data_IF_114695131153
#
_entry.id   IF_114695131153
#
_cell.length_a   1.000
_cell.length_b   1.000
_cell.length_c   1.000
_cell.angle_alpha   90.00
_cell.angle_beta   90.00
_cell.angle_gamma   90.00
#
_symmetry.space_group_name_H-M   'P 1'
#
loop_
_entity.id
_entity.type
_entity.pdbx_description
1 polymer ?
#
# COMPACT_ATOMS: atom_id res chain seq x y z
N UNK A 1 -14.70 -24.40 25.64
CA UNK A 1 -15.36 -25.07 24.80
C UNK A 1 -14.02 -25.77 23.58
N UNK A 2 -13.72 -26.66 23.32
CA UNK A 2 -12.72 -27.27 22.54
C UNK A 2 -12.34 -26.97 20.90
N UNK A 3 -11.38 -26.40 20.76
CA UNK A 3 -11.05 -25.79 19.22
C UNK A 3 -10.00 -26.43 18.65
N UNK A 4 -10.42 -27.33 17.48
CA UNK A 4 -9.56 -28.19 16.68
C UNK A 4 -9.11 -27.89 15.80
N UNK A 5 -9.10 -26.38 15.36
CA UNK A 5 -8.72 -25.32 14.45
C UNK A 5 -7.58 -25.25 14.14
N UNK A 6 -7.18 -24.77 15.37
CA UNK A 6 -5.52 -23.50 15.69
C UNK A 6 -5.34 -23.95 17.24
N UNK A 7 -3.41 -24.04 16.96
CA UNK A 7 -2.69 -24.38 17.63
C UNK A 7 -2.91 -23.70 19.41
N UNK A 8 -2.35 -23.96 20.27
CA UNK A 8 -2.32 -23.62 21.42
C UNK A 8 -2.17 -22.43 21.59
N UNK A 9 -1.19 -22.03 21.02
CA UNK A 9 -0.65 -20.38 20.99
C UNK A 9 -1.45 -19.26 20.53
N UNK A 10 -2.23 -19.42 19.44
CA UNK A 10 -3.25 -18.93 18.89
C UNK A 10 -4.89 -18.67 20.05
N UNK A 11 -4.87 -20.18 20.15
CA UNK A 11 -6.30 -20.14 21.04
C UNK A 11 -5.93 -19.17 22.62
N UNK A 12 -4.80 -19.56 22.94
CA UNK A 12 -3.97 -18.73 24.11
C UNK A 12 -4.10 -17.16 23.79
N UNK A 13 -3.91 -17.15 22.95
CA UNK A 13 -3.73 -15.09 22.24
C UNK A 13 -5.38 -14.94 22.56
N UNK A 14 -6.40 -15.11 21.66
CA UNK A 14 -7.58 -15.59 21.56
C UNK A 14 -8.58 -15.32 23.02
N UNK A 15 -7.78 -16.47 24.01
CA UNK A 15 -8.62 -15.82 25.13
C UNK A 15 -8.16 -14.83 26.16
N UNK A 16 -6.69 -14.78 25.80
CA UNK A 16 -6.16 -13.39 26.46
C UNK A 16 -6.95 -12.29 25.65
N UNK A 17 -7.06 -12.35 24.48
CA UNK A 17 -7.48 -10.76 23.67
C UNK A 17 -9.03 -10.14 24.45
N UNK A 18 -9.98 -11.30 24.57
CA UNK A 18 -11.20 -11.24 24.81
C UNK A 18 -11.25 -11.30 26.71
N UNK A 19 -10.13 -11.60 27.44
CA UNK A 19 -10.21 -11.16 28.73
C UNK A 19 -10.88 -10.36 29.52
N UNK A 20 -10.44 -9.12 28.97
CA UNK A 20 -11.28 -7.91 29.66
C UNK A 20 -12.74 -7.97 29.39
N UNK A 21 -13.26 -8.22 27.92
CA UNK A 21 -14.38 -8.42 27.89
C UNK A 21 -15.60 -9.61 28.65
N UNK A 22 -14.63 -10.29 29.29
CA UNK A 22 -15.70 -11.46 29.47
C UNK A 22 -16.21 -11.65 30.77
N UNK A 23 -17.51 -11.35 30.97
CA UNK A 23 -18.36 -11.64 31.97
C UNK A 23 -17.66 -13.01 32.83
N UNK A 24 -18.29 -13.66 34.34
CA UNK A 24 -17.99 -14.36 34.61
C UNK A 24 -18.22 -15.92 34.29
N UNK A 25 -19.25 -15.74 33.24
CA UNK A 25 -20.13 -16.89 32.09
C UNK A 25 -18.86 -17.17 30.89
N UNK A 26 -17.78 -16.61 30.61
CA UNK A 26 -16.78 -16.45 29.32
C UNK A 26 -16.68 -18.03 28.66
N UNK A 27 -17.11 -18.37 27.76
CA UNK A 27 -16.67 -19.80 27.42
C UNK A 27 -14.85 -19.57 27.07
N UNK A 28 -14.50 -20.19 27.98
CA UNK A 28 -12.42 -20.34 27.28
C UNK A 28 -12.47 -21.46 26.02
N UNK A 29 -11.84 -21.31 25.39
CA UNK A 29 -11.18 -22.05 24.14
C UNK A 29 -9.71 -22.63 24.32
N UNK A 30 -10.11 -24.50 24.41
CA UNK A 30 -9.23 -25.32 24.64
C UNK A 30 -8.52 -25.80 23.26
N UNK A 31 -7.23 -25.59 22.79
CA UNK A 31 -6.48 -26.32 21.50
C UNK A 31 -6.67 -28.04 21.63
N UNK A 32 -7.24 -28.66 20.93
CA UNK A 32 -6.89 -30.05 20.53
C UNK A 32 -5.46 -30.44 20.27
N UNK A 33 -5.20 -29.64 19.06
CA UNK A 33 -3.66 -29.21 18.38
C UNK A 33 -2.73 -29.67 19.39
N UNK A 34 -1.21 -30.50 18.61
CA UNK A 34 -0.16 -29.66 19.26
C UNK A 34 0.26 -28.53 18.95
N UNK A 35 1.49 -28.31 19.90
CA UNK A 35 2.07 -26.79 19.66
C UNK A 35 2.81 -26.75 18.89
N UNK A 36 2.77 -25.38 17.89
CA UNK A 36 2.81 -24.74 16.74
C UNK A 36 4.07 -24.04 17.11
N UNK A 37 4.36 -23.10 15.84
CA UNK A 37 5.20 -21.84 15.80
C UNK A 37 5.01 -21.07 16.86
N UNK A 38 5.28 -20.11 17.48
CA UNK A 38 5.51 -19.23 18.67
C UNK A 38 4.88 -18.04 17.76
N UNK A 39 3.97 -16.63 18.15
CA UNK A 39 3.24 -15.88 17.75
C UNK A 39 4.62 -14.84 17.69
N UNK A 40 3.95 -13.94 16.29
CA UNK A 40 5.49 -13.08 16.67
C UNK A 40 4.89 -11.94 16.44
N UNK A 41 5.26 -10.67 17.26
CA UNK A 41 4.55 -9.29 17.61
C UNK A 41 5.79 -8.00 16.81
N UNK A 42 5.57 -7.74 15.87
CA UNK A 42 6.63 -6.35 15.34
C UNK A 42 5.92 -5.20 15.05
N UNK A 43 6.66 -4.09 15.71
CA UNK A 43 6.57 -2.92 15.69
C UNK A 43 7.15 -1.99 14.27
N UNK A 44 6.76 -1.17 13.76
CA UNK A 44 7.47 -1.09 12.46
C UNK A 44 7.45 0.61 12.86
N UNK A 45 8.42 1.46 11.89
CA UNK A 45 8.71 3.13 12.27
C UNK A 45 7.48 3.88 10.87
N UNK A 46 6.43 3.27 10.20
CA UNK A 46 5.93 3.59 9.59
C UNK A 46 5.16 2.84 8.52
N UNK A 47 4.06 2.93 8.15
CA UNK A 47 2.83 1.86 7.66
C UNK A 47 3.54 1.86 6.20
N UNK A 48 4.71 2.30 5.36
CA UNK A 48 5.55 1.87 4.12
C UNK A 48 6.24 0.87 4.50
N UNK A 49 7.15 0.79 6.18
CA UNK A 49 7.84 0.18 6.39
C UNK A 49 7.22 -0.88 7.37
N UNK A 50 6.13 -1.21 7.44
CA UNK A 50 5.31 -1.87 7.87
C UNK A 50 4.93 -3.04 7.13
N UNK A 51 4.42 -2.65 5.81
CA UNK A 51 3.95 -3.37 4.41
C UNK A 51 5.67 -3.68 3.72
N UNK A 52 6.15 -3.39 3.86
CA UNK A 52 7.38 -4.12 3.22
C UNK A 52 8.12 -4.82 4.06
N UNK A 53 8.07 -5.01 5.26
CA UNK A 53 8.44 -5.68 6.45
C UNK A 53 7.42 -7.47 6.01
N UNK A 54 6.26 -6.86 6.27
CA UNK A 54 5.21 -8.52 6.34
C UNK A 54 5.46 -8.89 4.38
N UNK A 55 5.37 -8.19 3.81
CA UNK A 55 5.41 -8.92 2.16
C UNK A 55 7.15 -9.62 2.42
N UNK A 56 7.80 -9.09 2.96
CA UNK A 56 9.15 -9.68 2.57
C UNK A 56 9.16 -11.50 3.63
N UNK A 57 8.15 -11.12 5.14
CA UNK A 57 8.30 -12.36 5.66
C UNK A 57 7.27 -13.16 4.59
N UNK A 58 6.23 -12.79 4.13
CA UNK A 58 5.28 -13.83 2.97
C UNK A 58 5.65 -14.14 2.14
N UNK A 59 6.97 -13.58 0.98
CA UNK A 59 8.03 -13.86 0.41
C UNK A 59 8.90 -14.80 1.14
N UNK A 60 9.27 -14.35 2.25
CA UNK A 60 10.17 -16.07 2.82
C UNK A 60 9.59 -17.16 2.76
N UNK A 61 8.21 -16.88 3.20
CA UNK A 61 7.15 -18.28 3.80
C UNK A 61 6.90 -18.97 2.04
N UNK A 62 6.29 -17.78 1.01
CA UNK A 62 6.32 -18.87 -0.12
C UNK A 62 7.47 -19.38 -0.41
N UNK A 63 8.61 -18.81 -0.61
CA UNK A 63 9.67 -19.43 -1.03
C UNK A 63 10.35 -20.28 -0.66
N UNK A 64 9.87 -20.66 0.98
CA UNK A 64 10.10 -21.72 1.89
C UNK A 64 9.00 -23.28 1.75
N UNK A 65 7.95 -22.84 0.48
CA UNK A 65 7.06 -23.92 0.26
C UNK A 65 5.39 -23.97 0.80
N UNK A 66 5.55 -22.43 1.05
CA UNK A 66 4.36 -22.15 1.76
C UNK A 66 2.96 -21.74 0.55
N UNK A 67 2.33 -22.38 0.49
CA UNK A 67 1.18 -21.85 -0.83
C UNK A 67 0.82 -20.93 -0.29
N UNK A 68 0.62 -19.55 -1.64
CA UNK A 68 0.02 -18.27 -1.45
C UNK A 68 -1.30 -18.23 -0.95
N UNK A 69 -2.03 -19.57 -1.34
CA UNK A 69 -3.69 -19.16 -0.93
C UNK A 69 -3.78 -19.76 0.64
N UNK A 70 -2.67 -20.37 1.43
CA UNK A 70 -3.22 -20.33 2.86
C UNK A 70 -2.62 -19.20 3.62
N UNK A 71 -1.88 -18.12 2.96
CA UNK A 71 -1.31 -17.05 3.55
C UNK A 71 -2.74 -15.46 3.44
N UNK A 72 -3.28 -15.08 4.65
CA UNK A 72 -3.99 -13.95 4.58
C UNK A 72 -3.27 -12.77 5.23
N UNK A 73 -3.32 -11.49 5.19
CA UNK A 73 -3.12 -10.14 5.61
C UNK A 73 -4.79 -9.82 6.14
N UNK A 74 -4.81 -9.55 7.19
CA UNK A 74 -5.98 -8.60 7.62
C UNK A 74 -6.06 -7.52 8.28
N UNK A 75 -6.52 -6.78 8.01
CA UNK A 75 -6.65 -5.50 7.98
C UNK A 75 -7.49 -4.47 8.57
N UNK A 76 -8.30 -3.53 9.37
CA UNK A 76 -9.24 -3.19 10.12
C UNK A 76 -10.06 -2.38 8.79
N UNK A 77 -9.45 -1.47 7.84
CA UNK A 77 -10.18 -0.66 6.43
C UNK A 77 -9.59 -0.59 5.55
N UNK A 78 -10.13 -0.77 4.39
CA UNK A 78 -9.87 -1.27 2.42
C UNK A 78 -8.84 -0.13 2.80
N UNK A 79 -8.41 1.01 3.03
CA UNK A 79 -7.06 2.13 2.58
C UNK A 79 -6.01 1.64 2.97
N UNK A 80 -6.14 0.45 3.89
CA UNK A 80 -4.45 0.12 4.14
C UNK A 80 -3.91 -1.26 3.27
N UNK A 81 -4.92 -1.42 2.34
CA UNK A 81 -4.52 -2.43 1.42
C UNK A 81 -3.39 -2.23 0.31
N UNK A 82 -3.58 -0.68 -0.27
CA UNK A 82 -2.83 -0.20 -0.99
C UNK A 82 -1.05 -0.56 -0.83
N UNK A 83 -0.57 0.08 0.32
CA UNK A 83 0.68 -0.04 0.89
C UNK A 83 0.98 -1.89 0.38
N UNK A 84 0.10 -3.46 0.96
CA UNK A 84 0.59 -4.51 1.26
C UNK A 84 0.67 -4.68 -0.39
N UNK A 85 -0.60 -4.39 -1.65
CA UNK A 85 -0.66 -4.81 -2.71
C UNK A 85 0.72 -4.07 -3.27
N UNK A 86 1.44 -3.11 -3.29
CA UNK A 86 2.50 -2.22 -3.79
C UNK A 86 3.76 -3.25 -3.39
N UNK A 87 3.32 -3.45 -1.67
CA UNK A 87 4.76 -4.55 -1.22
C UNK A 87 4.86 -5.83 -1.67
N UNK A 88 4.02 -6.11 -1.95
CA UNK A 88 3.68 -7.68 -2.55
C UNK A 88 4.39 -8.08 -4.10
N UNK A 89 3.38 -7.44 -4.97
CA UNK A 89 3.65 -6.80 -6.15
C UNK A 89 5.48 -6.40 -6.85
N UNK A 90 6.13 -5.83 -5.75
CA UNK A 90 7.26 -5.51 -6.24
C UNK A 90 8.08 -6.82 -5.65
N UNK A 91 7.79 -7.85 -4.72
CA UNK A 91 8.44 -8.77 -4.78
C UNK A 91 7.64 -10.15 -5.38
N UNK A 92 6.43 -9.94 -6.34
CA UNK A 92 5.95 -11.15 -7.47
C UNK A 92 5.68 -11.90 -6.75
N UNK A 93 4.95 -11.53 -5.50
CA UNK A 93 3.77 -12.45 -4.78
C UNK A 93 2.50 -12.31 -5.54
N UNK A 94 2.14 -13.23 -5.38
CA UNK A 94 0.80 -12.97 -6.44
C UNK A 94 -0.86 -13.05 -5.09
N UNK A 95 -1.38 -11.84 -5.47
CA UNK A 95 -2.51 -11.52 -4.08
C UNK A 95 -3.90 -11.36 -4.66
N UNK A 96 -4.75 -11.47 -3.68
CA UNK A 96 -6.23 -11.44 -4.31
C UNK A 96 -6.64 -10.18 -3.02
N UNK A 97 -7.58 -9.00 -3.38
CA UNK A 97 -7.80 -8.23 -2.46
C UNK A 97 -9.74 -8.66 -2.18
N UNK A 98 -9.76 -9.28 -0.69
CA UNK A 98 -11.10 -9.33 -0.35
C UNK A 98 -11.92 -8.25 0.38
N UNK A 99 -12.80 -7.02 -0.56
CA UNK A 99 -13.59 -6.13 0.27
C UNK A 99 -13.38 -5.09 0.03
N UNK A 100 -12.27 -4.92 -0.67
CA UNK A 100 -11.96 -3.10 -1.25
C UNK A 100 -12.84 -2.50 -1.84
N UNK A 101 -13.84 -3.49 -3.06
CA UNK A 101 -14.59 -2.84 -3.63
C UNK A 101 -15.45 -4.38 -3.41
N UNK A 102 -16.90 -4.38 -3.64
CA UNK A 102 -17.34 -5.77 -4.25
C UNK A 102 -17.04 -5.73 -5.25
N UNK A 103 -16.44 -6.88 -5.86
CA UNK A 103 -15.89 -7.23 -7.53
C UNK A 103 -17.08 -6.80 -8.48
N UNK A 104 -18.25 -7.38 -7.76
CA UNK A 104 -19.44 -7.36 -8.97
C UNK A 104 -19.71 -5.71 -8.88
N UNK A 105 -19.71 -5.51 -7.84
CA UNK A 105 -20.22 -3.35 -7.87
C UNK A 105 -19.14 -2.34 -8.17
N UNK A 106 -17.92 -2.82 -9.39
CA UNK A 106 -16.78 -2.20 -10.16
C UNK A 106 -17.76 -2.02 -11.21
N UNK A 107 -17.74 -0.53 -11.67
CA UNK A 107 -18.31 -0.07 -13.09
C UNK A 107 -17.89 -1.20 -14.01
N UNK A 108 -16.87 -1.42 -14.56
CA UNK A 108 -16.55 -1.94 -15.42
C UNK A 108 -16.91 -3.71 -15.33
N UNK A 109 -17.12 -4.40 -14.08
CA UNK A 109 -17.74 -5.55 -14.03
C UNK A 109 -19.35 -5.86 -14.31
N UNK A 110 -19.70 -4.89 -13.70
CA UNK A 110 -20.97 -4.58 -13.58
C UNK A 110 -21.58 -4.43 -15.34
N UNK A 111 -20.55 -3.72 -15.90
CA UNK A 111 -20.98 -3.67 -17.61
C UNK A 111 -20.75 -4.67 -18.17
N UNK A 112 -19.62 -5.54 -17.81
CA UNK A 112 -19.09 -6.53 -18.47
C UNK A 112 -20.20 -7.71 -18.18
N UNK A 113 -20.88 -8.12 -17.13
CA UNK A 113 -22.34 -8.68 -16.93
C UNK A 113 -23.04 -8.58 -17.72
N UNK A 114 -23.82 -7.26 -18.07
CA UNK A 114 -24.08 -6.81 -18.93
C UNK A 114 -24.35 -7.36 -20.64
N UNK A 115 -23.08 -6.80 -20.92
CA UNK A 115 -22.83 -7.16 -22.02
C UNK A 115 -22.97 -8.92 -22.52
N UNK A 116 -21.94 -9.94 -21.54
CA UNK A 116 -22.57 -10.98 -21.52
C UNK A 116 -23.47 -11.61 -21.37
N UNK A 117 -24.77 -10.92 -20.94
CA UNK A 117 -26.26 -11.37 -20.70
C UNK A 117 -26.63 -10.80 -22.16
N UNK A 118 -26.39 -9.84 -22.72
CA UNK A 118 -26.82 -9.53 -23.80
C UNK A 118 -26.63 -10.71 -24.98
N UNK A 119 -25.46 -10.80 -25.17
CA UNK A 119 -24.67 -11.65 -25.74
C UNK A 119 -24.80 -13.06 -25.82
N UNK A 120 -25.35 -13.76 -24.56
CA UNK A 120 -25.77 -15.02 -24.55
C UNK A 120 -27.01 -15.01 -24.64
N UNK A 121 -27.96 -14.17 -24.97
CA UNK A 121 -29.32 -14.18 -25.60
C UNK A 121 -29.31 -13.97 -27.07
N UNK A 122 -28.39 -13.62 -27.90
CA UNK A 122 -28.45 -13.45 -29.18
C UNK A 122 -27.68 -14.50 -29.73
N UNK A 123 -26.67 -15.16 -29.43
CA UNK A 123 -25.87 -16.33 -29.78
C UNK A 123 -26.94 -17.52 -30.18
N UNK A 124 -26.71 -17.75 -31.50
CA UNK A 124 -26.97 -19.57 -32.20
C UNK A 124 -26.37 -20.48 -30.73
N UNK A 125 -27.28 -21.52 -30.96
CA UNK A 125 -26.87 -22.61 -30.41
C UNK A 125 -26.38 -23.45 -30.69
N UNK A 126 -25.10 -22.92 -31.63
CA UNK A 126 -23.87 -23.80 -32.02
C UNK A 126 -22.72 -22.91 -32.16
N UNK A 127 -22.15 -21.94 -31.03
CA UNK A 127 -21.62 -20.99 -30.55
C UNK A 127 -20.56 -21.10 -30.13
N UNK A 128 -19.04 -21.93 -30.54
CA UNK A 128 -18.06 -21.42 -29.83
C UNK A 128 -17.95 -22.18 -28.54
N UNK A 129 -16.56 -21.82 -27.85
CA UNK A 129 -15.87 -22.43 -26.36
C UNK A 129 -16.65 -21.49 -25.41
N UNK A 130 -17.26 -21.84 -24.19
CA UNK A 130 -17.78 -20.78 -23.57
C UNK A 130 -16.10 -19.55 -23.35
N UNK A 131 -15.12 -19.92 -22.89
CA UNK A 131 -14.29 -19.15 -23.02
C UNK A 131 -13.79 -17.93 -24.38
N UNK A 132 -13.50 -18.39 -25.68
CA UNK A 132 -13.96 -17.57 -26.33
C UNK A 132 -14.73 -16.70 -26.81
N UNK A 133 -16.18 -17.14 -26.40
CA UNK A 133 -17.21 -16.32 -26.35
C UNK A 133 -17.03 -15.09 -25.10
N UNK A 134 -16.88 -15.38 -24.01
CA UNK A 134 -16.24 -14.53 -22.48
C UNK A 134 -14.95 -13.31 -23.33
N UNK A 135 -14.25 -14.22 -24.00
CA UNK A 135 -13.02 -12.96 -24.92
C UNK A 135 -13.22 -12.40 -25.61
N UNK A 136 -14.50 -12.79 -26.68
CA UNK A 136 -14.69 -12.17 -27.52
C UNK A 136 -15.56 -10.89 -26.62
N UNK A 137 -16.24 -11.13 -26.32
CA UNK A 137 -17.16 -9.85 -25.39
C UNK A 137 -16.40 -9.03 -24.62
N UNK A 138 -15.25 -9.20 -23.67
CA UNK A 138 -14.59 -9.00 -22.90
C UNK A 138 -13.31 -8.07 -23.66
N UNK A 139 -13.05 -8.36 -24.99
CA UNK A 139 -12.45 -7.58 -25.96
C UNK A 139 -12.50 -6.28 -26.53
N UNK A 140 -14.00 -6.17 -26.37
CA UNK A 140 -14.79 -4.96 -27.13
C UNK A 140 -14.49 -4.41 -25.51
N UNK A 141 -14.45 -4.31 -24.60
CA UNK A 141 -14.50 -3.53 -23.21
C UNK A 141 -12.85 -3.28 -22.57
N UNK A 142 -11.41 -3.57 -23.86
CA UNK A 142 -10.45 -3.41 -24.08
C UNK A 142 -9.71 -4.22 -23.06
N UNK A 143 -10.22 -5.54 -23.08
CA UNK A 143 -9.61 -6.63 -22.30
C UNK A 143 -8.60 -7.31 -23.35
N UNK A 144 -6.98 -7.76 -23.11
CA UNK A 144 -5.99 -7.89 -24.18
C UNK A 144 -5.54 -9.57 -23.00
N UNK A 145 -4.79 -10.80 -24.27
CA UNK A 145 -4.41 -11.33 -23.26
C UNK A 145 -2.84 -10.91 -22.54
N UNK A 146 -2.29 -9.83 -23.31
CA UNK A 146 -1.04 -9.35 -22.52
C UNK A 146 -1.76 -8.27 -21.59
N UNK A 147 -1.27 -8.46 -20.53
CA UNK A 147 -1.25 -7.41 -19.34
C UNK A 147 -0.80 -6.15 -19.74
N UNK A 148 -1.61 -4.76 -19.64
CA UNK A 148 -0.70 -3.30 -20.03
C UNK A 148 0.19 -3.02 -18.89
N UNK A 149 1.21 -2.23 -19.31
CA UNK A 149 2.39 -1.92 -18.30
C UNK A 149 2.12 -0.40 -17.99
N UNK A 150 2.44 -0.41 -16.73
CA UNK A 150 2.49 0.91 -15.43
C UNK A 150 0.73 0.38 -14.58
N UNK A 151 0.38 1.28 -13.81
CA UNK A 151 -0.27 1.63 -12.41
C UNK A 151 -1.39 2.45 -12.68
N UNK A 152 -2.77 2.17 -12.43
CA UNK A 152 -3.65 3.07 -12.46
C UNK A 152 -4.83 2.33 -13.23
N UNK A 153 -6.04 3.01 -13.28
CA UNK A 153 -7.21 2.70 -13.76
C UNK A 153 -7.18 1.63 -15.07
N UNK A 154 -5.89 1.85 -15.64
CA UNK A 154 -6.39 0.95 -16.88
C UNK A 154 -5.77 -0.41 -17.07
N UNK A 155 -5.38 -0.28 -15.53
CA UNK A 155 -4.59 -1.14 -15.45
C UNK A 155 -5.71 -2.74 -14.62
N UNK A 156 -6.50 -1.70 -13.34
CA UNK A 156 -7.53 -2.13 -12.88
C UNK A 156 -8.32 -2.96 -13.22
N UNK A 157 -8.88 -1.90 -14.12
CA UNK A 157 -9.87 -2.32 -15.17
C UNK A 157 -9.37 -3.92 -16.16
N UNK A 158 -8.37 -3.65 -16.49
CA UNK A 158 -8.28 -5.16 -17.12
C UNK A 158 -7.83 -6.03 -16.07
N UNK A 159 -7.59 -5.72 -15.09
CA UNK A 159 -7.06 -7.24 -13.99
C UNK A 159 -8.54 -7.04 -13.44
N UNK A 160 -9.88 -6.39 -13.44
CA UNK A 160 -11.25 -6.99 -13.32
C UNK A 160 -12.13 -7.87 -14.51
N UNK A 161 -11.61 -7.73 -15.73
CA UNK A 161 -12.24 -7.98 -17.13
C UNK A 161 -11.43 -9.57 -17.38
N UNK A 162 -9.83 -9.66 -16.62
CA UNK A 162 -9.43 -10.81 -16.54
C UNK A 162 -9.42 -11.91 -15.50
N UNK A 163 -10.16 -11.29 -14.39
CA UNK A 163 -10.64 -12.27 -13.40
C UNK A 163 -11.98 -12.53 -13.93
N UNK A 164 -13.08 -12.26 -14.73
CA UNK A 164 -13.78 -13.03 -15.57
C UNK A 164 -13.72 -14.05 -16.33
N UNK A 165 -12.26 -13.92 -17.46
CA UNK A 165 -11.91 -15.05 -18.05
C UNK A 165 -11.28 -16.19 -17.51
N UNK A 166 -10.93 -15.95 -16.30
CA UNK A 166 -10.45 -16.96 -15.41
C UNK A 166 -11.39 -17.61 -14.64
N UNK A 167 -12.69 -17.10 -14.22
CA UNK A 167 -13.81 -17.84 -14.11
C UNK A 167 -14.59 -18.39 -15.27
N UNK A 168 -14.55 -18.06 -16.16
CA UNK A 168 -14.81 -19.19 -17.92
C UNK A 168 -13.97 -20.23 -17.88
N UNK A 169 -12.73 -19.70 -17.97
CA UNK A 169 -11.92 -21.13 -18.24
C UNK A 169 -11.93 -21.90 -16.80
N UNK A 170 -12.28 -21.63 -15.83
CA UNK A 170 -12.69 -22.68 -14.47
C UNK A 170 -13.78 -23.52 -14.90
N UNK A 171 -14.69 -22.72 -15.38
CA UNK A 171 -16.29 -23.24 -15.90
C UNK A 171 -16.30 -24.19 -16.64
N UNK A 172 -15.22 -23.92 -18.07
CA UNK A 172 -15.36 -24.44 -19.03
C UNK A 172 -14.43 -25.97 -18.29
N UNK A 173 -13.37 -25.87 -17.90
CA UNK A 173 -12.86 -26.78 -17.08
C UNK A 173 -13.18 -28.24 -16.28
N UNK A 174 -14.33 -27.51 -15.66
CA UNK A 174 -15.52 -28.55 -14.85
C UNK A 174 -16.14 -29.07 -15.73
N UNK A 175 -16.99 -28.10 -16.59
CA UNK A 175 -17.81 -28.83 -17.56
C UNK A 175 -17.71 -28.23 -18.83
N UNK A 176 -17.52 -28.89 -19.94
CA UNK A 176 -17.06 -28.41 -21.39
C UNK A 176 -18.30 -28.02 -22.37
N UNK A 177 -19.64 -28.61 -21.60
CA UNK A 177 -21.02 -28.19 -22.18
C UNK A 177 -21.41 -26.88 -21.98
N UNK A 178 -20.71 -26.35 -20.73
CA UNK A 178 -21.46 -25.20 -20.72
C UNK A 178 -21.30 -23.92 -21.02
N UNK A 179 -22.55 -23.55 -21.62
CA UNK A 179 -22.47 -22.44 -22.73
C UNK A 179 -22.51 -20.82 -21.91
N UNK A 180 -22.22 -20.18 -22.95
CA UNK A 180 -22.16 -18.75 -22.22
C UNK A 180 -23.71 -18.27 -21.15
N UNK A 181 -24.72 -18.87 -21.51
CA UNK A 181 -25.79 -18.48 -21.12
C UNK A 181 -26.19 -18.86 -19.03
N UNK A 182 -25.27 -20.39 -19.43
CA UNK A 182 -25.06 -21.07 -18.24
C UNK A 182 -24.35 -20.07 -17.29
N UNK A 183 -23.07 -19.60 -18.33
CA UNK A 183 -22.03 -18.79 -17.58
C UNK A 183 -22.74 -17.66 -16.81
N UNK A 184 -23.47 -16.60 -17.48
CA UNK A 184 -24.27 -15.61 -16.92
C UNK A 184 -25.05 -16.12 -15.95
N UNK A 185 -25.86 -17.05 -15.89
CA UNK A 185 -25.93 -17.37 -14.37
C UNK A 185 -25.36 -18.21 -13.41
N UNK A 186 -24.52 -18.71 -13.62
CA UNK A 186 -23.61 -18.84 -12.60
C UNK A 186 -22.95 -17.02 -12.10
N UNK A 187 -22.35 -16.40 -12.72
CA UNK A 187 -21.85 -15.17 -12.38
C UNK A 187 -22.84 -14.20 -11.82
N UNK A 188 -24.20 -14.64 -12.21
CA UNK A 188 -25.10 -13.91 -10.92
C UNK A 188 -25.03 -14.30 -9.65
N UNK A 189 -25.21 -16.07 -9.93
CA UNK A 189 -25.42 -16.56 -8.57
C UNK A 189 -24.04 -15.93 -7.63
N UNK A 190 -22.80 -15.97 -8.27
CA UNK A 190 -21.76 -15.93 -7.57
C UNK A 190 -21.71 -13.81 -7.40
N UNK A 191 -22.42 -13.28 -7.62
CA UNK A 191 -22.38 -11.63 -7.76
C UNK A 191 -23.56 -11.79 -6.12
N UNK A 192 -24.57 -12.47 -6.13
CA UNK A 192 -25.26 -12.48 -5.10
C UNK A 192 -24.96 -12.67 -3.91
N UNK A 193 -23.92 -13.56 -3.62
CA UNK A 193 -23.17 -14.17 -2.17
C UNK A 193 -21.98 -13.43 -2.29
N UNK A 194 -21.88 -12.65 -3.41
CA UNK A 194 -20.31 -11.51 -3.32
C UNK A 194 -18.98 -12.73 -3.34
N UNK A 195 -19.43 -13.60 -4.24
CA UNK A 195 -18.21 -14.98 -4.04
C UNK A 195 -17.18 -14.63 -5.19
N UNK A 196 -16.20 -13.33 -5.07
CA UNK A 196 -15.17 -12.97 -6.21
C UNK A 196 -14.46 -14.33 -6.19
N UNK A 197 -13.83 -14.50 -7.41
CA UNK A 197 -12.95 -15.95 -7.91
C UNK A 197 -11.59 -15.39 -7.39
N UNK A 198 -11.51 -17.06 -7.02
CA UNK A 198 -10.35 -16.96 -6.03
C UNK A 198 -8.83 -17.37 -7.03
N UNK A 199 -9.05 -16.12 -7.48
CA UNK A 199 -7.09 -16.21 -8.04
C UNK A 199 -6.18 -16.49 -7.22
N UNK A 200 -5.85 -17.65 -7.18
CA UNK A 200 -4.36 -18.49 -6.30
C UNK A 200 -3.32 -16.90 -6.16
N UNK A 201 -3.66 -16.94 -4.85
CA UNK A 201 -2.73 -15.79 -4.26
C UNK A 201 -3.19 -15.42 -2.69
N UNK A 202 -2.05 -14.66 -2.25
CA UNK A 202 -2.26 -14.09 -0.61
C UNK A 202 -3.73 -13.16 -0.55
N UNK A 203 -4.89 -13.70 0.41
CA UNK A 203 -5.85 -12.83 0.83
C UNK A 203 -5.46 -11.83 1.60
N UNK A 204 -5.97 -10.45 0.86
CA UNK A 204 -6.04 -9.08 1.46
C UNK A 204 -7.32 -8.99 1.83
N UNK A 205 -7.45 -8.92 3.02
CA UNK A 205 -9.11 -8.60 3.75
C UNK A 205 -9.39 -7.87 4.64
N UNK A 206 -10.19 -6.89 5.00
CA UNK A 206 -11.02 -6.37 6.45
C UNK A 206 -11.11 -7.93 7.57
N UNK A 207 -11.10 -7.63 8.75
CA UNK A 207 -11.47 -8.32 9.67
C UNK A 207 -12.48 -8.65 9.60
N UNK A 208 -13.50 -8.25 9.30
CA UNK A 208 -15.25 -8.14 8.91
C UNK A 208 -14.97 -9.72 7.60
N UNK A 209 -14.60 -8.95 6.99
CA UNK A 209 -14.66 -10.33 5.52
C UNK A 209 -13.98 -11.75 5.60
N UNK A 210 -12.84 -11.66 6.54
CA UNK A 210 -12.53 -12.87 6.86
C UNK A 210 -13.50 -13.66 7.89
N UNK A 211 -14.91 -13.98 8.66
CA UNK A 211 -15.37 -14.13 8.94
C UNK A 211 -15.74 -15.64 8.56
N UNK A 212 -15.50 -16.72 9.22
CA UNK A 212 -15.88 -18.19 8.37
C UNK A 212 -14.68 -18.33 7.41
N UNK A 213 -13.76 -17.56 7.24
CA UNK A 213 -12.42 -18.23 6.58
C UNK A 213 -11.55 -18.61 7.53
N UNK A 214 -10.59 -19.25 6.94
CA UNK A 214 -9.16 -19.99 7.48
C UNK A 214 -8.30 -19.99 6.76
N UNK A 215 -7.20 -19.99 7.03
CA UNK A 215 -5.97 -19.90 6.63
C UNK A 215 -4.46 -20.63 7.97
N UNK A 216 -3.63 -21.24 6.90
CA UNK A 216 -2.41 -21.54 7.73
C UNK A 216 -1.49 -20.65 8.54
N UNK A 217 -1.26 -19.98 7.74
CA UNK A 217 -0.94 -18.42 7.86
C UNK A 217 -1.99 -16.93 8.45
N UNK A 218 -1.53 -16.21 8.98
CA UNK A 218 -2.38 -15.13 9.07
C UNK A 218 -1.48 -14.06 9.56
N UNK A 219 -1.72 -12.73 9.19
CA UNK A 219 -0.64 -11.71 9.26
C UNK A 219 -2.03 -10.75 9.91
N UNK A 220 -2.02 -10.12 10.88
CA UNK A 220 -2.75 -9.28 10.91
C UNK A 220 -2.13 -7.99 11.52
N UNK A 221 -2.67 -6.77 10.23
CA UNK A 221 -1.59 -5.40 10.84
C UNK A 221 -2.35 -4.14 10.88
N UNK A 222 -1.70 -3.18 10.88
CA UNK A 222 -1.95 -1.86 11.55
C UNK A 222 -2.90 -2.00 12.94
N UNK A 223 -1.81 -3.00 14.16
CA UNK A 223 -2.63 -2.69 15.24
C UNK A 223 -2.30 -1.93 16.14
N UNK A 224 -2.45 -0.69 16.00
CA UNK A 224 -2.39 0.39 16.64
C UNK A 224 -2.94 1.12 17.49
N UNK A 225 -3.31 1.84 17.91
CA UNK A 225 -4.58 2.40 18.86
C UNK A 225 -5.21 3.58 17.32
N UNK A 226 -6.18 3.33 17.35
CA UNK A 226 -6.52 4.75 16.44
C UNK A 226 -7.34 4.14 15.04
N UNK A 227 -6.72 2.75 14.89
CA UNK A 227 -7.31 1.91 13.87
C UNK A 227 -7.68 0.38 14.07
N UNK A 228 -7.17 0.51 15.41
CA UNK A 228 -7.36 -1.28 15.86
C UNK A 228 -7.54 -0.89 17.47
N UNK A 229 -8.48 -0.61 18.45
CA UNK A 229 -9.79 -0.28 18.35
C UNK A 229 -9.89 1.03 17.59
N UNK A 230 -11.13 1.20 16.32
CA UNK A 230 -11.24 2.51 15.45
C UNK A 230 -11.28 3.38 16.04
N UNK A 231 -11.06 4.85 16.30
CA UNK A 231 -10.99 6.13 17.03
C UNK A 231 -12.53 6.76 17.86
N UNK A 232 -13.33 6.09 16.72
CA UNK A 232 -14.93 5.79 16.64
C UNK A 232 -15.69 5.00 17.83
N UNK A 233 -14.95 3.92 18.18
CA UNK A 233 -15.17 2.91 19.08
C UNK A 233 -14.91 3.87 21.15
N UNK A 234 -16.15 4.67 21.20
CA UNK A 234 -15.79 5.38 22.39
C UNK A 234 -16.42 5.03 23.41
N UNK A 235 -17.35 4.04 23.22
CA UNK A 235 -18.60 3.49 24.36
C UNK A 235 -18.06 1.86 24.54
N UNK A 236 -18.05 1.15 26.27
CA UNK A 236 -17.40 0.07 26.17
C UNK A 236 -18.19 -0.69 25.33
N UNK A 237 -19.81 -0.85 24.90
CA UNK A 237 -20.02 -1.84 24.19
C UNK A 237 -19.09 -2.03 22.56
N UNK A 238 -19.31 -0.82 21.69
CA UNK A 238 -17.99 -0.12 20.75
C UNK A 238 -16.78 -1.08 21.00
N UNK A 239 -16.28 -0.31 22.26
CA UNK A 239 -14.79 -1.08 22.44
C UNK A 239 -14.68 -2.80 22.22
N UNK A 240 -16.00 -3.45 23.23
CA UNK A 240 -15.96 -4.66 23.55
C UNK A 240 -16.39 -5.65 22.14
N UNK A 241 -16.62 -4.77 20.56
CA UNK A 241 -17.17 -5.13 19.44
C UNK A 241 -15.80 -4.85 18.71
N UNK A 242 -14.88 -4.05 18.61
CA UNK A 242 -13.63 -4.06 18.04
C UNK A 242 -12.79 -4.89 18.26
N UNK A 243 -12.83 -5.29 19.78
CA UNK A 243 -12.50 -6.37 20.44
C UNK A 243 -12.85 -7.82 20.13
N UNK A 244 -14.26 -8.24 20.10
CA UNK A 244 -14.38 -9.12 18.91
C UNK A 244 -13.81 -9.46 17.89
N UNK A 245 -13.73 -8.05 16.97
CA UNK A 245 -13.62 -8.39 15.89
C UNK A 245 -11.82 -8.96 15.76
N UNK A 246 -11.17 -8.27 16.81
CA UNK A 246 -9.56 -8.44 16.65
C UNK A 246 -9.45 -10.58 17.33
N UNK A 247 -10.27 -10.65 17.73
CA UNK A 247 -10.26 -12.03 18.06
C UNK A 247 -10.89 -13.17 17.05
N UNK A 248 -11.73 -12.44 16.62
CA UNK A 248 -12.27 -13.03 15.06
C UNK A 248 -10.71 -13.24 13.74
N UNK A 249 -10.37 -12.62 14.38
CA UNK A 249 -9.00 -12.13 13.15
C UNK A 249 -8.47 -13.00 13.73
N UNK A 250 -7.66 -13.03 15.14
CA UNK A 250 -6.67 -14.62 16.13
C UNK A 250 -7.11 -16.04 15.38
N UNK A 251 -8.14 -15.75 15.75
CA UNK A 251 -8.70 -17.60 15.38
C UNK A 251 -9.12 -17.84 14.06
N UNK A 252 -8.45 -17.22 13.01
CA UNK A 252 -8.85 -17.24 11.42
C UNK A 252 -7.32 -18.06 11.39
N UNK A 253 -6.26 -17.77 11.85
CA UNK A 253 -5.10 -18.90 12.06
C UNK A 253 -5.02 -20.43 12.42
N UNK A 254 -4.77 -21.27 11.61
CA UNK A 254 -4.47 -22.15 12.07
C UNK A 254 -3.17 -22.60 12.61
N UNK A 255 -1.91 -21.90 11.98
CA UNK A 255 -0.93 -22.74 12.11
C UNK A 255 0.05 -21.43 12.83
N UNK A 256 0.11 -19.92 12.23
CA UNK A 256 1.04 -19.20 12.59
C UNK A 256 0.41 -17.82 12.70
N UNK A 257 0.32 -17.15 13.26
CA UNK A 257 -0.31 -15.65 13.49
C UNK A 257 1.10 -15.03 13.56
N UNK A 258 0.78 -13.49 13.26
CA UNK A 258 1.80 -12.42 13.26
C UNK A 258 0.88 -10.95 13.20
N UNK A 259 1.62 -10.27 14.22
CA UNK A 259 0.82 -9.04 14.64
C UNK A 259 1.60 -7.48 14.27
N UNK A 260 1.26 -6.39 13.79
CA UNK A 260 2.19 -6.07 13.54
C UNK A 260 1.58 -4.48 13.39
N UNK A 261 2.46 -3.62 14.33
CA UNK A 261 1.84 -2.20 14.12
C UNK A 261 2.84 -0.55 13.64
N UNK A 262 2.61 -0.11 13.25
CA UNK A 262 3.53 1.42 12.42
C UNK A 262 3.02 2.41 13.66
N UNK A 263 4.48 2.92 13.72
CA UNK A 263 4.10 4.03 14.70
C UNK A 263 4.44 5.53 14.37
N UNK A 264 4.05 5.62 13.13
CA UNK A 264 3.53 6.93 12.26
C UNK A 264 2.67 6.48 10.94
N UNK A 265 2.30 7.55 10.02
CA UNK A 265 1.92 7.21 8.74
C UNK A 265 2.58 6.64 7.76
N UNK A 266 3.82 7.67 7.16
CA UNK A 266 4.59 8.18 6.57
C UNK A 266 5.91 7.91 6.60
N UNK A 267 6.81 7.77 5.54
CA UNK A 267 7.81 7.77 6.05
C UNK A 267 8.69 9.27 6.68
N UNK A 268 9.46 9.09 7.49
CA UNK A 268 9.93 9.98 8.44
C UNK A 268 9.01 10.75 9.53
N UNK A 269 7.20 10.49 9.37
CA UNK A 269 6.48 11.46 10.39
C UNK A 269 7.32 10.94 11.62
N UNK A 270 6.52 11.64 12.29
CA UNK A 270 6.58 11.78 14.18
C UNK A 270 6.04 10.27 14.19
N UNK A 271 7.23 9.74 15.16
CA UNK A 271 6.03 8.67 15.83
C UNK A 271 5.29 8.42 17.01
N UNK A 272 3.59 9.00 16.78
CA UNK A 272 3.27 9.36 17.46
C UNK A 272 1.96 8.18 18.32
N UNK A 273 2.08 7.44 17.08
CA UNK A 273 0.84 6.16 17.35
C UNK A 273 2.05 4.98 17.94
N UNK A 274 0.47 4.66 18.99
CA UNK A 274 1.32 3.02 20.15
C UNK A 274 0.55 2.08 19.59
N UNK A 275 0.94 0.67 20.00
CA UNK A 275 0.35 -0.17 20.00
C UNK A 275 -1.39 -0.42 20.34
N UNK A 276 -1.79 -1.27 19.59
CA UNK A 276 -3.18 -1.29 20.45
C UNK A 276 -3.44 -2.28 21.89
N UNK A 277 -4.40 -1.57 22.29
CA UNK A 277 -5.23 -2.03 23.67
C UNK A 277 -5.02 -3.40 24.00
N UNK A 278 -5.48 -3.90 22.92
CA UNK A 278 -6.01 -5.04 22.04
C UNK A 278 -4.86 -6.05 22.88
N UNK A 279 -3.49 -6.05 22.78
CA UNK A 279 -2.18 -6.01 22.58
C UNK A 279 -1.96 -6.63 23.83
N UNK A 280 -2.22 -5.72 24.62
CA UNK A 280 -2.02 -5.84 26.24
C UNK A 280 -2.00 -7.45 26.86
N UNK A 281 -1.17 -7.85 27.16
CA UNK A 281 -0.93 -8.82 27.60
C UNK A 281 -0.30 -10.09 27.28
N UNK A 282 0.00 -9.85 25.43
CA UNK A 282 0.68 -10.27 24.72
C UNK A 282 1.58 -9.84 24.43
N UNK A 283 1.95 -8.60 24.19
CA UNK A 283 3.12 -8.24 24.09
C UNK A 283 3.76 -7.89 25.23
N UNK A 284 5.31 -8.73 25.01
CA UNK A 284 6.27 -8.44 26.62
C UNK A 284 6.69 -6.86 25.50
N UNK A 285 7.05 -5.97 26.56
CA UNK A 285 7.54 -4.81 26.69
C UNK A 285 8.67 -4.29 25.85
N UNK A 286 9.30 -5.27 25.48
CA UNK A 286 10.40 -5.46 24.36
C UNK A 286 10.10 -5.52 22.83
N UNK A 287 8.95 -5.87 22.88
CA UNK A 287 8.35 -6.33 21.38
C UNK A 287 7.57 -4.89 20.90
N UNK A 288 7.12 -4.05 22.31
CA UNK A 288 6.27 -2.81 22.05
C UNK A 288 6.94 -1.46 21.34
N UNK A 289 8.44 -1.66 21.59
CA UNK A 289 9.49 -0.17 20.60
C UNK A 289 9.37 -1.10 19.44
N UNK A 290 8.81 -0.18 18.28
CA UNK A 290 9.08 -0.38 17.09
C UNK A 290 10.78 -0.97 16.92
N UNK A 291 10.95 -1.87 15.64
CA UNK A 291 11.90 -1.87 15.86
C UNK A 291 12.99 -0.99 14.63
N UNK A 292 13.74 -0.18 15.51
CA UNK A 292 14.83 1.26 14.88
C UNK A 292 15.39 0.24 14.42
N UNK A 293 15.21 0.67 12.90
CA UNK A 293 15.92 -0.01 11.71
C UNK A 293 17.77 -0.02 12.58
N UNK A 294 17.97 -1.58 13.04
CA UNK A 294 19.37 -1.34 12.90
C UNK A 294 20.53 -0.44 12.50
N UNK A 295 21.01 0.35 13.84
CA UNK A 295 21.81 1.51 13.64
C UNK A 295 23.04 1.15 13.25
N UNK A 296 23.54 1.52 11.95
CA UNK A 296 25.11 2.14 11.84
C UNK A 296 25.35 3.36 12.06
N UNK A 297 24.48 4.35 12.78
CA UNK A 297 24.78 5.77 12.32
C UNK A 297 23.85 6.55 13.86
N UNK A 298 24.09 5.92 14.89
CA UNK A 298 24.15 6.49 15.62
C UNK A 298 24.93 7.83 16.74
N UNK A 299 25.58 7.85 15.82
CA UNK A 299 26.50 9.20 15.90
C UNK A 299 26.33 10.55 15.32
N UNK A 300 25.40 10.30 14.66
CA UNK A 300 24.46 11.45 13.71
C UNK A 300 23.52 11.96 14.16
N UNK A 301 22.23 11.38 15.49
CA UNK A 301 21.20 11.81 15.55
C UNK A 301 21.10 12.88 16.71
N UNK A 302 22.15 13.45 17.15
CA UNK A 302 22.11 14.37 18.13
C UNK A 302 21.31 15.89 17.40
N UNK A 303 22.05 16.29 16.20
CA UNK A 303 21.71 17.54 15.52
C UNK A 303 20.69 18.05 14.89
N UNK A 304 19.73 17.06 15.19
CA UNK A 304 18.12 17.89 14.14
C UNK A 304 16.98 17.84 14.26
N UNK A 305 17.25 18.56 15.68
CA UNK A 305 16.24 19.05 16.44
C UNK A 305 16.08 20.64 16.77
N UNK A 306 16.74 21.32 15.62
CA UNK A 306 16.51 22.74 15.22
C UNK A 306 15.88 23.59 14.50
N UNK A 307 14.39 23.55 14.88
CA UNK A 307 13.22 24.62 14.08
C UNK A 307 14.20 25.74 13.05
N UNK A 308 13.74 25.45 11.57
CA UNK A 308 14.51 26.08 10.60
C UNK A 308 14.01 27.19 10.69
N UNK A 309 15.36 27.89 10.78
CA UNK A 309 15.18 29.45 10.88
C UNK A 309 15.46 30.14 9.38
N UNK A 310 14.80 31.31 9.25
CA UNK A 310 15.31 32.19 8.24
C UNK A 310 16.69 32.18 7.91
N UNK A 311 17.61 32.25 6.94
CA UNK A 311 18.87 32.50 7.19
C UNK A 311 19.33 33.70 6.50
N UNK A 312 18.30 34.91 6.74
CA UNK A 312 18.32 35.97 6.34
C UNK A 312 18.03 36.77 8.01
N UNK A 313 16.93 36.68 8.30
CA UNK A 313 16.39 37.41 9.76
C UNK A 313 15.69 36.56 10.79
N UNK A 314 16.35 35.11 10.29
CA UNK A 314 16.85 34.04 11.84
C UNK A 314 15.40 33.95 12.45
N UNK A 315 13.97 34.06 12.29
CA UNK A 315 12.55 34.29 12.38
C UNK A 315 12.66 32.70 12.11
N UNK A 316 12.12 32.10 13.36
CA UNK A 316 11.12 30.10 12.88
C UNK A 316 10.23 30.58 11.63
N UNK A 317 10.72 29.17 11.15
CA UNK A 317 10.03 29.16 9.48
C UNK A 317 9.02 28.28 9.72
N UNK A 318 7.29 28.24 9.80
CA UNK A 318 6.16 27.58 10.43
C UNK A 318 5.67 27.08 8.79
N UNK A 319 6.18 28.01 7.92
CA UNK A 319 5.30 27.69 6.75
C UNK A 319 6.19 26.53 5.59
N UNK A 320 5.23 25.47 5.05
CA UNK A 320 6.56 24.14 4.31
C UNK A 320 6.92 24.62 3.32
N UNK A 321 6.35 25.71 2.53
CA UNK A 321 7.04 26.45 1.18
C UNK A 321 8.50 27.80 2.01
N UNK A 322 8.51 28.24 2.70
CA UNK A 322 9.34 29.18 3.69
C UNK A 322 10.31 28.11 4.22
N UNK A 323 10.11 27.14 5.00
CA UNK A 323 11.04 26.28 5.35
C UNK A 323 11.98 25.17 4.30
N UNK A 324 10.95 25.45 3.00
CA UNK A 324 11.55 24.65 1.87
C UNK A 324 12.57 25.46 1.04
N UNK A 325 12.18 27.39 1.22
CA UNK A 325 13.45 28.06 0.42
C UNK A 325 13.97 28.41 1.75
N UNK A 326 14.04 28.06 3.14
CA UNK A 326 15.16 28.26 4.25
C UNK A 326 15.01 30.44 4.03
N UNK A 327 14.07 30.89 3.55
CA UNK A 327 13.80 32.26 4.10
C UNK A 327 12.17 32.44 4.02
N UNK A 328 11.92 33.29 4.70
CA UNK A 328 10.35 33.70 5.04
C UNK A 328 10.21 34.90 4.13
N UNK A 329 8.83 35.08 3.31
CA UNK A 329 8.06 35.50 2.30
C UNK A 329 8.78 37.19 2.66
N UNK A 330 8.57 37.61 3.41
CA UNK A 330 9.29 39.32 3.73
C UNK A 330 10.23 39.33 3.20
N UNK A 331 11.28 38.19 3.46
CA UNK A 331 12.44 39.26 3.15
C UNK A 331 12.82 39.25 1.15
N UNK A 332 13.88 39.81 1.32
CA UNK A 332 14.05 40.50 -0.31
C UNK A 332 14.78 38.91 -1.31
N UNK A 333 13.97 38.68 -1.96
CA UNK A 333 14.59 37.47 -2.86
C UNK A 333 15.44 37.89 -4.10
N UNK A 334 16.85 38.01 -3.76
CA UNK A 334 17.89 38.25 -5.04
C UNK A 334 17.91 37.03 -5.66
N UNK A 335 16.90 36.37 -6.26
CA UNK A 335 17.20 35.11 -7.51
C UNK A 335 17.32 36.06 -8.81
N UNK A 336 18.55 35.98 -9.86
CA UNK A 336 18.30 36.19 -10.55
C UNK A 336 17.30 35.92 -12.15
N UNK A 337 16.39 37.31 -12.16
CA UNK A 337 15.09 36.77 -13.22
C UNK A 337 15.83 36.22 -14.55
N UNK A 338 16.81 36.95 -14.80
CA UNK A 338 17.50 36.13 -16.36
C UNK A 338 17.63 34.27 -16.33
N UNK A 339 18.00 34.32 -14.66
CA UNK A 339 18.38 32.42 -15.05
C UNK A 339 17.28 31.88 -14.69
N UNK A 340 16.22 32.42 -13.96
CA UNK A 340 14.73 31.96 -13.46
C UNK A 340 14.23 31.70 -14.61
N UNK A 341 14.34 32.18 -15.62
CA UNK A 341 13.40 32.53 -17.22
C UNK A 341 14.28 31.22 -17.63
N UNK A 342 15.42 31.21 -18.21
CA UNK A 342 16.19 30.74 -18.24
C UNK A 342 15.56 29.06 -18.16
N UNK A 343 15.85 28.52 -17.05
CA UNK A 343 15.75 27.49 -16.26
C UNK A 343 14.03 27.10 -16.30
N UNK A 344 13.17 28.12 -16.53
CA UNK A 344 11.80 27.88 -16.96
C UNK A 344 11.43 27.57 -18.14
N UNK A 345 12.30 27.73 -18.93
CA UNK A 345 12.31 27.76 -20.50
C UNK A 345 12.81 26.16 -21.04
N UNK A 346 13.88 25.66 -20.16
CA UNK A 346 14.42 24.39 -20.39
C UNK A 346 13.55 23.38 -19.53
N UNK A 347 12.81 23.61 -18.50
CA UNK A 347 12.10 23.16 -18.02
C UNK A 347 10.71 22.88 -18.70
N UNK A 348 10.61 23.55 -19.81
CA UNK A 348 8.92 23.32 -20.50
C UNK A 348 10.22 22.37 -21.66
N UNK A 349 10.48 23.00 -21.92
CA UNK A 349 11.25 21.93 -23.79
C UNK A 349 11.35 20.61 -22.78
N UNK A 350 12.26 20.34 -21.98
CA UNK A 350 12.78 18.91 -21.19
C UNK A 350 10.98 18.06 -20.96
N UNK A 351 9.81 19.22 -20.57
CA UNK A 351 8.96 18.56 -20.32
C UNK A 351 8.33 17.74 -21.35
N UNK A 352 8.22 18.71 -22.26
CA UNK A 352 7.70 18.18 -23.66
C UNK A 352 8.52 16.86 -24.30
N UNK A 353 9.47 16.91 -24.37
CA UNK A 353 10.35 15.99 -24.50
C UNK A 353 9.94 14.56 -23.73
N UNK A 354 10.16 14.87 -22.90
CA UNK A 354 9.94 13.50 -21.23
C UNK A 354 7.90 13.38 -21.40
N UNK A 355 7.44 13.77 -22.28
CA UNK A 355 6.45 13.94 -22.41
C UNK A 355 5.52 13.73 -20.89
N UNK A 356 5.82 14.68 -20.38
CA UNK A 356 5.27 14.63 -18.64
C UNK A 356 4.86 16.24 -18.72
N UNK A 357 3.93 16.29 -17.74
CA UNK A 357 3.63 17.86 -17.37
C UNK A 357 4.93 18.57 -16.57
N UNK A 358 5.30 19.93 -16.91
CA UNK A 358 6.44 20.58 -16.63
C UNK A 358 6.54 20.49 -15.19
N UNK A 359 6.12 20.59 -14.22
CA UNK A 359 6.05 20.24 -12.40
C UNK A 359 6.63 18.82 -12.08
N UNK A 360 6.48 17.55 -12.65
CA UNK A 360 7.16 16.31 -12.94
C UNK A 360 8.54 16.87 -12.51
N UNK A 361 8.98 17.62 -13.63
CA UNK A 361 10.43 18.17 -14.18
C UNK A 361 10.94 18.77 -12.69
N UNK A 362 10.50 19.76 -12.61
CA UNK A 362 11.23 19.98 -11.73
C UNK A 362 9.53 21.37 -10.69
N UNK A 363 9.46 21.89 -9.22
CA UNK A 363 8.10 22.70 -9.00
C UNK A 363 8.84 23.74 -9.51
N UNK A 364 8.48 25.28 -9.46
CA UNK A 364 8.46 26.73 -9.63
C UNK A 364 9.57 26.61 -8.45
N UNK A 365 8.99 26.18 -7.12
CA UNK A 365 9.96 26.63 -5.87
C UNK A 365 11.83 26.15 -6.04
N UNK A 366 11.89 24.63 -6.83
CA UNK A 366 13.01 24.36 -7.06
C UNK A 366 13.77 25.26 -8.01
N UNK A 367 12.76 25.40 -8.73
CA UNK A 367 13.80 26.46 -9.84
C UNK A 367 13.88 28.20 -9.35
N UNK A 368 12.93 28.28 -8.35
CA UNK A 368 13.92 29.48 -7.39
C UNK A 368 14.99 29.43 -6.79
N UNK A 369 14.88 28.15 -5.70
CA UNK A 369 15.85 27.64 -5.19
C UNK A 369 17.35 27.81 -5.77
N UNK A 370 16.89 26.78 -7.23
CA UNK A 370 18.48 26.95 -8.26
C UNK A 370 19.08 27.90 -8.58
N UNK A 371 17.71 29.05 -9.23
CA UNK A 371 17.91 30.83 -9.45
C UNK A 371 18.78 31.26 -8.26
N UNK A 372 18.53 31.30 -7.03
CA UNK A 372 19.50 31.87 -6.09
C UNK A 372 20.62 31.31 -5.00
N UNK A 373 20.48 29.77 -5.74
CA UNK A 373 21.98 28.94 -5.12
C UNK A 373 22.81 29.02 -6.09
N UNK A 374 22.68 28.99 -7.47
CA UNK A 374 23.67 29.08 -8.82
C UNK A 374 24.86 27.71 -8.39
N UNK A 375 24.17 26.72 -8.23
CA UNK A 375 24.81 25.13 -8.36
C UNK A 375 25.47 25.51 -9.63
N UNK A 376 27.18 25.01 -9.52
CA UNK A 376 28.36 24.89 -10.34
C UNK A 376 28.77 23.73 -10.90
N UNK A 377 28.05 22.36 -9.37
CA UNK A 377 28.72 21.28 -9.46
C UNK A 377 27.64 20.15 -9.09
N UNK A 378 27.97 19.31 -9.09
CA UNK A 378 26.75 18.17 -9.05
C UNK A 378 27.01 18.21 -7.04
N UNK A 379 27.93 19.16 -6.36
CA UNK A 379 28.19 18.69 -4.84
C UNK A 379 27.04 19.86 -4.64
N UNK A 380 26.94 21.23 -5.17
CA UNK A 380 25.84 22.37 -5.16
C UNK A 380 24.34 22.07 -5.98
N UNK A 381 24.14 20.65 -6.09
CA UNK A 381 23.05 20.56 -6.52
C UNK A 381 22.32 19.87 -5.88
N UNK A 382 22.90 19.20 -4.46
CA UNK A 382 22.89 18.73 -3.37
C UNK A 382 22.22 19.07 -1.95
N UNK A 383 22.78 20.55 -2.41
CA UNK A 383 21.77 21.14 -1.54
C UNK A 383 20.94 22.28 -2.19
N UNK A 384 20.25 22.18 -3.28
CA UNK A 384 19.22 22.84 -3.41
C UNK A 384 17.86 21.85 -3.26
N UNK A 385 16.58 22.31 -2.29
CA UNK A 385 16.09 21.74 -2.04
C UNK A 385 15.08 21.04 -2.88
N UNK A 386 14.54 19.97 -3.10
CA UNK A 386 13.89 19.22 -3.98
C UNK A 386 14.55 18.50 -5.21
N UNK A 387 16.04 18.60 -4.96
CA UNK A 387 16.86 17.73 -6.48
C UNK A 387 17.19 16.78 -5.47
N UNK A 388 16.60 15.60 -5.80
CA UNK A 388 17.56 13.95 -5.40
C UNK A 388 18.08 13.55 -6.61
N UNK A 389 19.04 12.51 -5.68
CA UNK A 389 20.15 11.75 -6.42
C UNK A 389 19.35 11.72 -8.41
N UNK A 390 18.22 10.75 -8.34
CA UNK A 390 18.26 10.17 -9.37
C UNK A 390 17.58 11.38 -10.49
N UNK A 391 17.34 12.49 -9.99
CA UNK A 391 17.31 14.30 -10.64
C UNK A 391 18.37 14.88 -10.59
N UNK A 392 19.72 14.34 -10.01
CA UNK A 392 21.37 14.54 -10.28
C UNK A 392 21.60 14.17 -11.71
N UNK A 393 21.28 12.29 -11.43
CA UNK A 393 21.72 11.84 -12.07
C UNK A 393 20.79 12.12 -13.97
N UNK A 394 19.63 12.28 -13.83
CA UNK A 394 18.43 12.43 -14.96
C UNK A 394 19.13 14.35 -15.78
N UNK A 395 19.32 15.05 -14.69
CA UNK A 395 19.25 16.31 -15.48
C UNK A 395 20.24 17.66 -14.83
N UNK A 396 21.11 16.64 -14.20
CA UNK A 396 22.38 17.57 -13.52
C UNK A 396 23.19 18.40 -14.41
N UNK A 397 23.46 17.51 -15.72
CA UNK A 397 24.53 18.50 -16.56
C UNK A 397 24.11 19.65 -17.59
N UNK A 398 23.15 19.64 -17.70
CA UNK A 398 21.87 19.96 -17.97
C UNK A 398 22.17 21.88 -17.18
N UNK A 399 21.47 21.41 -16.23
CA UNK A 399 21.20 22.50 -14.83
C UNK A 399 22.36 22.72 -14.44
N UNK A 400 23.59 22.61 -14.54
CA UNK A 400 24.80 22.82 -14.27
C UNK A 400 25.31 23.82 -15.49
N UNK A 401 25.30 23.77 -16.79
CA UNK A 401 25.37 24.35 -18.18
C UNK A 401 24.35 25.30 -17.75
N UNK A 402 23.29 25.27 -17.62
CA UNK A 402 22.26 26.44 -17.45
C UNK A 402 22.81 27.17 -16.43
N UNK A 403 23.23 27.06 -15.45
CA UNK A 403 23.64 28.03 -13.63
C UNK A 403 25.61 28.89 -14.26
N UNK A 404 25.81 28.30 -15.45
CA UNK A 404 27.25 28.46 -15.90
C UNK A 404 27.29 29.90 -16.94
N UNK A 405 26.25 29.20 -17.46
CA UNK A 405 26.09 30.14 -18.94
C UNK A 405 25.26 31.60 -18.72
N UNK A 406 25.02 31.45 -17.29
CA UNK A 406 24.20 33.35 -16.94
C UNK A 406 25.76 33.51 -15.60
N UNK A 407 26.70 33.30 -16.31
CA UNK A 407 27.73 33.92 -15.25
C UNK A 407 28.10 34.86 -15.92
N UNK A 408 28.18 36.23 -15.38
CA UNK A 408 29.25 37.38 -16.14
C UNK A 408 30.29 37.03 -15.49
N UNK A 409 31.52 37.18 -16.79
CA UNK A 409 32.30 36.91 -16.44
C UNK A 409 32.82 38.38 -16.22
N UNK A 410 33.52 38.10 -15.00
CA UNK A 410 34.30 39.41 -14.39
C UNK A 410 35.79 39.83 -15.64
N UNK A 411 36.16 40.67 -15.52
CA UNK A 411 37.57 40.96 -16.34
C UNK A 411 38.01 40.56 -15.51
N UNK A 412 39.22 40.34 -15.90
CA UNK A 412 40.62 40.06 -15.08
C UNK A 412 41.45 41.52 -14.84
N UNK A 413 41.31 41.06 -13.59
CA UNK A 413 41.99 43.22 -13.23
C UNK A 413 43.75 42.67 -13.05
N UNK A 414 44.14 43.62 -13.59
CA UNK A 414 45.62 43.37 -13.80
C UNK A 414 46.59 43.54 -12.42
N UNK A 415 47.44 42.69 -12.36
CA UNK A 415 48.34 42.55 -10.94
C UNK A 415 49.12 43.79 -10.99
#
# INVERSE_FOLDING_TARGET
MRNYRSTPQVIEAANTVMAPSAGASAVRLRAVREAGRPLSFTGYPDEVAEAAGVATEIARLVRGGTSPADIAVLFRINAQSENFEESLAERSVPFVVRGADRFFERAEVRQAMTLLRGAARGAPAEAGSLVSDVVAVLSEMGWSSTAPHGRGSVRDRWESLQALVSVAEEVAAADSAVGLADFTVELQRRAAVQHAPAAGGVTLATLHAAKGLEWSVVFIVGAHEGTMPLVYADTKASLDEERRLLYVGVTRARDMLSVSWSAARSPGGRGSRVPSRFLEGLVEERHRQPLLATSTSTRARAKQNRVAACRVCARPLTDPRECKLGRCAECPSGYDEALYDALRSWRRDKAAEDNVPAYCVFTDATLTALAEIRPLDAAGLVKVPGIGQVKITKYGEDLIEICSAQHPMSAPQPS
#
